data_IF_992633389771
#
_entry.id   IF_992633389771
#
_cell.length_a   1.000
_cell.length_b   1.000
_cell.length_c   1.000
_cell.angle_alpha   90.00
_cell.angle_beta   90.00
_cell.angle_gamma   90.00
#
_symmetry.space_group_name_H-M   'P 1'
#
loop_
_entity.id
_entity.type
_entity.pdbx_description
1 polymer ?
#
# COMPACT_ATOMS: atom_id res chain seq x y z
N UNK A 1 10.97 -0.01 -1.68
CA UNK A 1 10.09 -0.81 -2.16
C UNK A 1 9.01 -1.06 -0.49
N UNK A 2 7.67 -1.14 -0.59
CA UNK A 2 7.00 -1.72 -0.13
C UNK A 2 5.80 -2.43 -0.97
N UNK A 3 5.64 -3.88 0.21
CA UNK A 3 4.90 -4.76 -0.12
C UNK A 3 3.64 -4.74 0.56
N UNK A 4 2.05 -4.40 0.21
CA UNK A 4 1.37 -4.96 0.78
C UNK A 4 0.10 -6.22 0.05
N UNK A 5 0.00 -7.26 1.35
CA UNK A 5 -0.34 -8.51 1.37
C UNK A 5 -1.28 -8.23 2.75
N UNK A 6 -1.33 -9.17 3.85
CA UNK A 6 -2.01 -9.29 5.11
C UNK A 6 -1.36 -8.59 5.88
N UNK A 7 -0.36 -8.31 5.90
CA UNK A 7 0.46 -7.03 6.12
C UNK A 7 0.88 -6.19 5.89
N UNK A 8 1.79 -5.09 5.92
CA UNK A 8 2.84 -4.78 5.38
C UNK A 8 4.54 -4.65 5.46
N UNK A 9 4.96 -5.01 4.21
CA UNK A 9 6.54 -4.96 4.54
C UNK A 9 7.06 -3.80 3.89
N UNK A 10 8.42 -4.06 4.19
CA UNK A 10 9.31 -2.64 3.71
C UNK A 10 10.77 -3.20 3.15
N UNK A 11 11.75 -2.57 2.28
CA UNK A 11 12.68 -3.03 1.80
C UNK A 11 13.33 -1.86 1.51
N UNK A 12 14.49 -0.74 1.50
CA UNK A 12 15.28 0.03 1.44
C UNK A 12 16.28 -0.37 0.83
N UNK A 13 16.78 0.41 -0.69
CA UNK A 13 18.24 -0.07 -1.62
C UNK A 13 18.38 1.11 -1.03
N UNK A 14 20.00 0.92 -0.89
CA UNK A 14 20.91 1.81 -1.37
C UNK A 14 21.98 1.77 -1.63
N UNK A 15 22.33 2.39 -2.81
CA UNK A 15 23.74 2.32 -3.54
C UNK A 15 23.86 0.63 -4.06
N UNK A 16 22.42 0.48 -4.74
CA UNK A 16 22.31 -1.23 -5.04
C UNK A 16 22.02 -2.26 -4.10
N UNK A 17 22.35 -1.90 -2.94
CA UNK A 17 22.71 -2.83 -1.30
C UNK A 17 20.93 -2.64 -0.89
N UNK A 18 21.14 -3.63 -0.21
CA UNK A 18 19.84 -3.81 0.63
C UNK A 18 20.46 -2.93 2.30
N UNK A 19 19.67 -2.12 2.65
CA UNK A 19 20.14 -1.22 3.61
C UNK A 19 19.44 -1.83 4.65
N UNK A 20 20.62 -3.31 5.81
CA UNK A 20 19.58 -4.02 6.74
C UNK A 20 19.88 -3.21 8.19
N UNK A 21 20.44 -2.00 8.41
CA UNK A 21 20.52 -1.41 9.49
C UNK A 21 21.61 -2.79 10.95
N UNK A 22 20.51 -2.93 11.81
CA UNK A 22 20.79 -3.71 12.55
C UNK A 22 20.72 -5.17 12.55
N UNK A 23 19.65 -5.22 10.86
CA UNK A 23 19.29 -6.68 10.70
C UNK A 23 17.63 -6.12 10.21
N UNK A 24 16.72 -5.93 10.66
CA UNK A 24 15.67 -5.26 10.71
C UNK A 24 14.94 -4.14 10.27
N UNK A 25 15.99 -3.78 9.29
CA UNK A 25 15.40 -1.55 8.43
C UNK A 25 14.72 -2.16 7.28
N UNK A 26 13.27 -1.32 7.70
CA UNK A 26 12.55 -1.20 6.70
C UNK A 26 11.32 -2.19 7.12
N UNK A 27 10.98 -2.34 8.36
CA UNK A 27 9.96 -2.81 8.92
C UNK A 27 8.99 -1.84 9.13
N UNK A 28 8.56 -1.11 8.18
CA UNK A 28 7.94 0.27 7.58
C UNK A 28 6.34 -0.21 7.78
N UNK A 29 5.85 -1.34 7.87
CA UNK A 29 4.03 -1.45 8.69
C UNK A 29 4.44 -1.51 10.18
N UNK A 30 5.36 -1.68 10.69
CA UNK A 30 5.66 -1.38 12.17
C UNK A 30 5.76 0.48 13.27
N UNK A 31 5.81 0.94 11.98
CA UNK A 31 5.43 2.34 12.18
C UNK A 31 4.14 2.97 12.90
N UNK A 32 4.25 3.30 14.27
CA UNK A 32 3.27 3.67 14.83
C UNK A 32 2.75 4.80 14.37
N UNK A 33 1.50 5.22 14.20
CA UNK A 33 0.61 5.97 13.69
C UNK A 33 -0.27 6.65 14.36
N UNK A 34 -0.47 5.89 15.80
CA UNK A 34 -0.82 6.51 17.06
C UNK A 34 -0.75 5.69 18.27
N UNK A 35 -0.83 5.88 19.51
CA UNK A 35 -0.59 4.48 20.60
C UNK A 35 -1.38 3.68 20.68
N UNK A 36 -1.90 3.09 20.01
CA UNK A 36 -2.28 1.40 19.84
C UNK A 36 -1.89 0.64 18.09
N UNK A 37 -2.14 1.81 17.13
CA UNK A 37 -1.98 1.18 15.75
C UNK A 37 -0.82 1.48 15.07
N UNK A 38 -0.39 0.44 14.54
CA UNK A 38 0.58 0.59 13.46
C UNK A 38 0.24 0.74 12.01
N UNK A 39 1.30 0.97 11.39
CA UNK A 39 0.72 1.30 9.96
C UNK A 39 0.07 -0.09 9.10
N UNK A 40 0.67 -0.75 9.70
CA UNK A 40 -0.05 -2.29 9.00
C UNK A 40 -1.76 -2.46 9.29
N UNK A 41 -1.82 -2.20 10.55
CA UNK A 41 -3.39 -1.89 10.87
C UNK A 41 -4.53 -0.82 10.38
N UNK A 42 -3.91 0.11 9.44
CA UNK A 42 -4.56 0.79 8.92
C UNK A 42 -4.59 0.90 6.93
N UNK A 43 -3.20 0.52 6.76
CA UNK A 43 -3.44 0.50 5.19
C UNK A 43 -3.01 -1.18 4.44
N UNK A 44 -3.10 -2.27 5.53
CA UNK A 44 -2.54 -3.58 5.36
C UNK A 44 -4.53 -4.15 4.54
N UNK A 45 -4.21 -5.10 3.05
CA UNK A 45 -5.43 -6.11 2.76
C UNK A 45 -6.39 -6.43 4.02
N UNK A 46 -5.51 -7.14 4.72
CA UNK A 46 -6.72 -7.58 5.55
C UNK A 46 -7.42 -6.32 5.88
N UNK A 47 -7.30 -4.87 6.50
CA UNK A 47 -7.72 -3.75 6.90
C UNK A 47 -8.85 -3.67 5.56
N UNK A 48 -8.22 -3.18 4.65
CA UNK A 48 -9.65 -3.32 3.80
C UNK A 48 -10.29 -4.61 3.32
N UNK A 49 -10.30 -5.39 3.23
CA UNK A 49 -11.07 -6.23 3.67
C UNK A 49 -11.88 -6.39 4.91
N UNK A 50 -11.31 -6.29 5.80
CA UNK A 50 -12.31 -6.20 6.87
C UNK A 50 -13.67 -4.53 6.87
N UNK A 51 -12.85 -3.70 6.28
CA UNK A 51 -13.74 -2.53 6.40
C UNK A 51 -14.78 -2.77 5.56
N UNK A 52 -14.55 -3.35 4.19
CA UNK A 52 -15.50 -3.90 3.44
C UNK A 52 -16.78 -4.27 4.09
N UNK A 53 -16.28 -5.33 5.06
CA UNK A 53 -17.16 -6.47 5.59
C UNK A 53 -17.83 -5.53 6.55
N UNK A 54 -17.24 -4.91 7.19
CA UNK A 54 -18.25 -3.92 8.60
C UNK A 54 -19.16 -3.02 7.54
N UNK A 55 -19.02 -2.63 6.69
CA UNK A 55 -19.49 -1.37 5.87
C UNK A 55 -20.86 -2.92 5.39
N UNK A 56 -20.72 -4.04 4.98
CA UNK A 56 -21.34 -4.64 4.57
C UNK A 56 -22.17 -5.09 5.27
N UNK A 57 -21.97 -5.37 6.55
CA UNK A 57 -22.85 -6.07 7.50
C UNK A 57 -24.47 -4.91 7.54
N UNK A 58 -23.35 -2.97 7.53
CA UNK A 58 -24.37 -1.96 8.27
C UNK A 58 -25.24 -1.72 7.06
N UNK A 59 -25.15 -2.20 5.92
CA UNK A 59 -25.82 -1.52 4.63
C UNK A 59 -25.98 -2.55 3.80
N UNK A 60 -26.55 -3.50 4.09
CA UNK A 60 -26.92 -4.87 3.05
C UNK A 60 -27.23 -4.81 1.16
N UNK A 61 -27.36 -2.99 1.30
CA UNK A 61 -27.81 -2.99 -0.40
C UNK A 61 -26.35 -2.62 -0.75
N UNK A 62 -24.83 -2.88 -0.51
CA UNK A 62 -23.94 -2.04 -1.59
C UNK A 62 -23.89 -2.58 -2.71
N UNK A 63 -23.26 -2.09 -3.52
CA UNK A 63 -23.32 -2.46 -5.42
C UNK A 63 -22.16 -3.53 -4.90
N UNK A 64 -21.47 -3.50 -4.19
CA UNK A 64 -19.79 -4.06 -4.16
C UNK A 64 -20.93 -5.50 -3.54
N UNK A 65 -22.12 -5.70 -2.33
CA UNK A 65 -21.93 -6.45 -1.65
C UNK A 65 -22.46 -7.95 -2.42
N UNK A 66 -22.67 -8.29 -3.43
CA UNK A 66 -22.72 -9.11 -4.37
C UNK A 66 -21.44 -9.97 -5.01
N UNK A 67 -20.17 -8.98 -4.71
CA UNK A 67 -19.02 -9.31 -4.86
C UNK A 67 -18.34 -9.92 -3.80
N UNK A 68 -18.80 -9.35 -2.55
CA UNK A 68 -18.16 -9.90 -1.15
C UNK A 68 -18.04 -11.22 -0.90
N UNK A 69 -18.65 -11.96 -1.16
CA UNK A 69 -18.28 -13.33 -0.93
C UNK A 69 -17.15 -14.30 -1.86
N UNK A 70 -16.37 -13.02 -2.71
CA UNK A 70 -15.21 -13.57 -3.23
C UNK A 70 -14.09 -13.22 -2.99
N UNK A 71 -13.04 -13.60 -1.96
CA UNK A 71 -11.86 -13.42 -1.00
C UNK A 71 -11.05 -12.39 -1.88
N UNK A 72 -11.46 -11.16 -2.92
CA UNK A 72 -10.69 -10.72 -3.72
C UNK A 72 -11.53 -8.76 -3.52
N UNK A 73 -12.44 -8.73 -2.51
CA UNK A 73 -13.12 -7.35 -2.34
C UNK A 73 -12.62 -6.45 -2.10
N UNK A 74 -11.33 -6.17 -1.24
CA UNK A 74 -10.41 -5.01 -0.88
C UNK A 74 -9.86 -4.25 -2.48
N UNK A 75 -9.64 -5.11 -3.10
CA UNK A 75 -9.24 -4.81 -4.65
C UNK A 75 -10.17 -3.91 -5.40
N UNK A 76 -11.47 -4.17 -5.19
CA UNK A 76 -12.47 -3.74 -6.18
C UNK A 76 -12.67 -2.23 -5.47
N UNK A 77 -12.40 -1.66 -4.34
CA UNK A 77 -12.79 -0.59 -3.84
C UNK A 77 -11.90 0.55 -4.68
N UNK A 78 -10.63 0.10 -5.60
CA UNK A 78 -9.96 0.86 -6.43
C UNK A 78 -10.47 0.66 -8.05
N UNK A 79 -11.65 -0.20 -8.31
CA UNK A 79 -11.79 -0.01 -9.83
C UNK A 79 -13.08 1.30 -9.62
N UNK A 80 -12.40 2.17 -10.69
CA UNK A 80 -12.85 3.79 -11.20
C UNK A 80 -14.11 3.44 -12.23
N UNK A 81 -14.56 2.47 -12.46
CA UNK A 81 -15.41 2.15 -13.49
C UNK A 81 -16.76 1.82 -12.56
N UNK A 82 -16.60 1.70 -10.99
CA UNK A 82 -17.47 1.19 -10.16
C UNK A 82 -17.70 2.70 -9.41
N UNK A 83 -18.83 2.91 -9.84
CA UNK A 83 -19.98 4.41 -8.90
C UNK A 83 -20.33 3.65 -7.55
N UNK A 84 -18.95 3.90 -6.52
CA UNK A 84 -19.43 3.74 -5.33
C UNK A 84 -20.30 4.35 -4.52
N UNK A 85 -20.85 3.67 -3.72
CA UNK A 85 -21.99 4.67 -2.37
C UNK A 85 -20.59 5.15 -1.28
N UNK A 86 -21.43 6.71 -0.66
CA UNK A 86 -20.69 7.45 0.06
C UNK A 86 -19.90 6.83 1.14
N UNK A 87 -19.90 5.14 1.72
CA UNK A 87 -19.13 4.99 2.58
C UNK A 87 -17.99 4.14 2.12
N UNK A 88 -18.56 3.42 0.83
CA UNK A 88 -17.05 2.78 0.25
C UNK A 88 -16.07 3.90 -0.63
N UNK A 89 -16.41 4.88 -1.09
CA UNK A 89 -15.70 5.73 -1.22
C UNK A 89 -14.88 6.01 -0.07
N UNK A 90 -15.85 6.54 1.29
CA UNK A 90 -15.26 7.46 2.41
C UNK A 90 -13.58 6.03 2.69
N UNK A 91 -14.07 4.64 3.11
CA UNK A 91 -13.43 3.18 3.49
C UNK A 91 -12.04 3.71 2.03
N UNK A 92 -12.45 3.90 0.59
CA UNK A 92 -11.20 4.23 -0.52
C UNK A 92 -10.62 5.26 0.06
N UNK A 93 -11.21 6.22 0.31
CA UNK A 93 -10.17 7.75 0.52
C UNK A 93 -9.82 7.88 1.87
N UNK A 94 -9.70 6.94 3.14
CA UNK A 94 -9.20 6.75 4.52
C UNK A 94 -7.72 5.94 3.59
N UNK A 95 -8.24 4.90 3.30
CA UNK A 95 -7.39 3.76 2.79
C UNK A 95 -5.92 5.10 1.68
N UNK A 96 -6.22 5.41 0.72
CA UNK A 96 -5.76 6.72 -0.09
C UNK A 96 -4.74 7.88 1.10
N UNK A 97 -5.29 8.52 1.44
CA UNK A 97 -5.03 9.05 3.01
C UNK A 97 -3.97 8.57 3.68
N UNK A 98 -4.61 7.57 4.00
CA UNK A 98 -3.21 6.92 4.87
C UNK A 98 -2.09 5.82 4.16
N UNK A 99 -2.15 5.77 3.30
CA UNK A 99 -1.13 5.28 2.35
C UNK A 99 -0.19 6.51 2.25
N UNK A 100 -0.86 7.42 1.45
CA UNK A 100 -0.14 8.67 1.22
C UNK A 100 0.49 9.33 2.05
N UNK A 101 0.11 9.31 3.31
CA UNK A 101 0.65 10.55 4.40
C UNK A 101 1.78 8.89 5.27
N UNK A 102 2.07 7.74 4.96
CA UNK A 102 3.02 7.38 5.31
C UNK A 102 3.71 7.30 3.86
N UNK A 103 4.04 7.40 2.90
CA UNK A 103 4.59 7.59 1.61
C UNK A 103 5.25 8.71 1.82
N UNK A 104 4.58 10.11 2.03
CA UNK A 104 4.86 11.31 2.67
C UNK A 104 6.25 11.24 3.86
N UNK A 105 5.40 10.71 4.81
CA UNK A 105 6.57 10.56 5.84
C UNK A 105 7.87 9.64 5.53
N UNK A 106 7.89 8.79 4.97
CA UNK A 106 8.92 8.14 4.54
C UNK A 106 10.33 8.72 3.08
N UNK A 107 9.53 9.56 2.54
CA UNK A 107 10.03 10.47 1.74
C UNK A 107 10.46 11.75 2.67
N UNK A 108 9.86 12.51 3.75
CA UNK A 108 10.76 12.84 4.18
C UNK A 108 11.60 12.64 5.17
N UNK A 109 12.11 11.62 5.39
CA UNK A 109 13.21 10.58 6.05
C UNK A 109 14.29 10.24 5.25
N UNK A 110 13.96 9.84 4.33
CA UNK A 110 14.62 8.78 3.31
C UNK A 110 15.24 9.70 2.13
N UNK A 111 14.18 10.91 1.62
CA UNK A 111 14.64 12.08 0.41
C UNK A 111 14.89 10.56 -0.47
N UNK A 112 13.83 9.89 -1.20
CA UNK A 112 14.28 8.23 -1.97
C UNK A 112 13.50 8.78 -3.24
N UNK A 113 14.60 8.55 -4.69
CA UNK A 113 13.79 8.67 -6.00
C UNK A 113 12.90 7.70 -6.14
N UNK A 114 12.26 6.69 -5.28
CA UNK A 114 11.27 6.15 -6.26
C UNK A 114 10.65 5.61 -4.62
N UNK A 115 9.44 5.06 -4.81
CA UNK A 115 8.66 4.54 -4.28
C UNK A 115 8.45 3.13 -5.63
N UNK A 116 8.29 1.63 -4.71
CA UNK A 116 8.44 0.34 -5.70
C UNK A 116 6.89 -0.23 -4.76
N UNK A 117 5.69 -0.46 -5.15
CA UNK A 117 4.65 -0.95 -4.57
C UNK A 117 4.18 -2.65 -5.04
N UNK A 118 4.94 -3.86 -4.16
CA UNK A 118 4.48 -5.02 -4.91
C UNK A 118 3.50 -5.98 -3.96
N UNK A 119 3.76 -7.46 -3.68
CA UNK A 119 2.86 -8.10 -2.93
C UNK A 119 1.60 -8.16 -3.61
N UNK A 120 0.44 -8.84 -2.76
CA UNK A 120 -0.57 -9.86 -3.20
C UNK A 120 -1.53 -8.48 -3.79
N UNK A 121 -1.18 -7.43 -2.94
CA UNK A 121 -2.62 -6.57 -3.73
C UNK A 121 -2.12 -5.86 -4.58
N UNK A 122 -0.57 -6.10 -5.59
CA UNK A 122 -0.51 -5.70 -6.92
C UNK A 122 -1.21 -6.89 -7.73
N UNK A 123 -1.67 -7.53 -7.85
CA UNK A 123 -2.82 -9.21 -8.40
C UNK A 123 -3.89 -7.93 -8.99
N UNK A 124 -4.38 -7.56 -8.19
CA UNK A 124 -6.13 -6.79 -8.89
C UNK A 124 -5.02 -6.35 -9.88
N UNK A 125 -6.38 -6.36 -11.31
CA UNK A 125 -6.51 -5.47 -12.24
C UNK A 125 -6.69 -4.04 -12.15
N UNK A 126 -6.74 -3.55 -10.63
CA UNK A 126 -6.82 -2.07 -10.21
C UNK A 126 -6.00 -1.76 -10.03
N UNK A 127 -5.39 -0.32 -10.42
CA UNK A 127 -4.08 0.06 -10.30
C UNK A 127 -4.55 1.49 -9.23
N UNK A 128 -4.13 1.43 -7.75
CA UNK A 128 -4.04 2.23 -7.15
C UNK A 128 -3.22 3.34 -7.05
N UNK A 129 -2.12 3.71 -7.58
CA UNK A 129 -1.09 4.12 -7.75
C UNK A 129 -1.71 5.15 -8.33
N UNK A 130 -2.56 5.53 -9.31
CA UNK A 130 -3.01 6.77 -9.63
C UNK A 130 -3.80 7.54 -8.58
N UNK A 131 -3.90 6.69 -7.90
CA UNK A 131 -5.39 7.50 -6.53
C UNK A 131 -4.24 7.86 -5.55
N UNK A 132 -2.85 7.36 -5.46
CA UNK A 132 -2.38 7.81 -4.70
C UNK A 132 -1.47 9.62 -5.11
N UNK A 133 -0.89 9.33 -6.34
CA UNK A 133 -0.32 10.41 -7.12
C UNK A 133 -1.27 11.39 -7.12
N UNK A 134 -2.51 11.60 -7.22
CA UNK A 134 -3.67 12.26 -7.18
C UNK A 134 -3.88 12.91 -5.53
N UNK A 135 -3.90 12.43 -5.18
CA UNK A 135 -4.10 12.12 -3.86
C UNK A 135 -2.77 13.87 -2.96
N UNK A 136 -1.49 12.82 -3.49
CA UNK A 136 -0.96 13.38 -3.15
C UNK A 136 -0.39 14.94 -3.76
N UNK A 137 -0.45 14.96 -4.90
CA UNK A 137 -0.14 16.05 -6.13
C UNK A 137 -1.06 17.04 -5.59
N UNK A 138 -2.20 16.93 -5.20
CA UNK A 138 -3.69 18.00 -4.48
C UNK A 138 -3.49 18.26 -3.49
N UNK A 139 -2.97 17.90 -2.32
CA UNK A 139 -2.65 18.24 -0.91
C UNK A 139 -1.94 18.22 -0.26
N UNK A 140 -0.64 18.22 -0.96
CA UNK A 140 0.96 18.56 -0.50
C UNK A 140 1.56 19.37 -1.61
N UNK A 141 2.61 20.08 -1.03
CA UNK A 141 3.39 20.70 -1.98
C UNK A 141 4.80 20.39 -1.37
N UNK A 142 5.83 20.32 -2.11
CA UNK A 142 7.02 19.91 -1.92
C UNK A 142 7.99 21.10 -2.41
N UNK A 143 8.87 22.39 -1.52
CA UNK A 143 9.06 23.22 -1.74
C UNK A 143 10.45 22.49 -2.41
N UNK A 144 11.00 23.16 -3.27
CA UNK A 144 12.47 23.23 -3.80
C UNK A 144 12.82 21.67 -4.33
N UNK A 145 11.79 20.69 -4.22
CA UNK A 145 11.92 19.22 -4.75
C UNK A 145 10.85 18.84 -5.22
N UNK A 146 11.00 17.51 -5.82
CA UNK A 146 9.78 16.33 -6.55
C UNK A 146 9.32 15.47 -5.53
N UNK A 147 8.40 15.20 -5.15
CA UNK A 147 7.72 13.79 -4.74
C UNK A 147 8.15 12.85 -5.63
N UNK A 148 8.71 11.73 -5.07
CA UNK A 148 9.36 10.76 -6.18
C UNK A 148 8.06 9.92 -6.60
N UNK A 149 8.61 9.42 -8.22
CA UNK A 149 7.43 8.21 -8.84
C UNK A 149 7.05 7.32 -8.15
N UNK A 150 5.55 6.82 -8.18
CA UNK A 150 5.68 5.65 -7.08
C UNK A 150 4.92 4.88 -8.38
N UNK A 151 5.81 3.33 -8.53
CA UNK A 151 5.70 2.47 -9.53
C UNK A 151 5.31 0.92 -8.82
N UNK A 152 4.52 0.24 -9.49
CA UNK A 152 4.36 -0.82 -9.45
C UNK A 152 5.47 -1.99 -9.29
N UNK A 153 5.78 -2.56 -8.99
CA UNK A 153 6.75 -3.54 -9.40
C UNK A 153 6.55 -4.46 -10.18
N UNK A 154 7.52 -4.74 -11.16
CA UNK A 154 7.05 -5.57 -12.30
C UNK A 154 6.64 -7.07 -11.66
N UNK A 155 7.52 -7.96 -10.67
CA UNK A 155 7.36 -8.99 -10.51
C UNK A 155 5.92 -9.13 -9.78
N UNK A 156 5.66 -7.91 -9.48
CA UNK A 156 4.03 -8.09 -8.62
C UNK A 156 4.10 -8.38 -7.17
N UNK A 157 2.68 -9.78 -7.43
CA UNK A 157 3.06 -10.30 -5.88
C UNK A 157 4.08 -11.74 -5.45
N UNK A 158 5.01 -11.66 -6.82
CA UNK A 158 6.54 -12.42 -6.69
C UNK A 158 7.99 -11.71 -6.24
N UNK A 159 7.01 -10.39 -6.20
CA UNK A 159 8.56 -9.62 -5.15
C UNK A 159 9.53 -10.29 -4.57
N UNK A 160 8.63 -10.90 -3.05
CA UNK A 160 9.49 -11.20 -1.78
C UNK A 160 9.89 -13.00 -2.19
N UNK A 161 9.41 -13.36 -3.26
CA UNK A 161 9.98 -14.79 -3.81
C UNK A 161 11.62 -14.69 -4.35
N UNK A 162 11.24 -14.10 -5.40
CA UNK A 162 12.37 -12.99 -5.98
C UNK A 162 13.20 -12.49 -5.61
N UNK A 163 13.09 -11.78 -4.64
CA UNK A 163 13.96 -11.18 -4.00
C UNK A 163 14.29 -11.70 -3.03
N UNK A 164 14.15 -13.20 -2.02
CA UNK A 164 14.48 -13.98 -1.71
C UNK A 164 15.43 -15.00 -2.14
N UNK A 165 15.05 -15.32 -3.27
CA UNK A 165 15.80 -15.62 -4.05
C UNK A 165 17.28 -15.19 -4.87
N UNK A 166 16.94 -13.82 -5.07
CA UNK A 166 18.54 -13.11 -5.18
C UNK A 166 19.07 -13.15 -4.12
N UNK A 167 18.78 -12.99 -2.92
CA UNK A 167 19.71 -12.78 -1.73
C UNK A 167 20.39 -14.07 -1.56
N UNK A 168 19.84 -15.53 -1.79
CA UNK A 168 20.65 -16.87 -1.66
C UNK A 168 21.38 -16.69 -2.50
N UNK A 169 20.96 -16.83 -3.87
CA UNK A 169 22.24 -16.34 -4.89
C UNK A 169 23.65 -15.74 -4.47
N UNK A 170 23.55 -14.67 -3.66
CA UNK A 170 24.39 -13.44 -4.01
C UNK A 170 25.26 -13.76 -2.14
N UNK A 171 24.75 -14.76 -1.33
CA UNK A 171 24.74 -15.36 -0.10
C UNK A 171 26.41 -16.02 -0.12
N UNK A 172 27.18 -16.52 -1.77
CA UNK A 172 28.32 -17.26 -1.57
C UNK A 172 29.52 -15.50 -1.78
#
# INVERSE_FOLDING_TARGET
MLTFGTGVGGGIIYNSEIFKGSGNAGEIGRILINEKSYLEDVISAKVWTKKCQELYEINKKTKLSNIFYEEKVGSLLFDRSIDLEDYEEFARNEIIQNTSNALISLFELFDNDIFVIGGSMTKSPYDFVPLLDEYISTNFEFPNRNFPKIKLSKAREDSGMLGAALLALNSE
#
